data_IF_157147344915
#
_entry.id   IF_157147344915
#
_cell.length_a   1.000
_cell.length_b   1.000
_cell.length_c   1.000
_cell.angle_alpha   90.00
_cell.angle_beta   90.00
_cell.angle_gamma   90.00
#
_symmetry.space_group_name_H-M   'P 1'
#
loop_
_entity.id
_entity.type
_entity.pdbx_description
1 polymer ?
#
# COMPACT_ATOMS: atom_id res chain seq x y z
N UNK A 1 18.72 1.53 -24.05
CA UNK A 1 18.57 0.68 -22.79
C UNK A 1 17.68 1.62 -21.95
N UNK A 2 16.42 0.87 -21.12
CA UNK A 2 15.39 1.49 -20.06
C UNK A 2 16.42 1.46 -19.07
N UNK A 3 16.62 2.40 -18.15
CA UNK A 3 16.54 2.35 -17.20
C UNK A 3 15.43 2.04 -16.02
N UNK A 4 15.18 1.15 -15.02
CA UNK A 4 13.79 0.99 -14.61
C UNK A 4 14.22 2.37 -13.09
N UNK A 5 13.15 3.00 -12.74
CA UNK A 5 13.41 3.74 -11.73
C UNK A 5 11.75 3.64 -11.09
N UNK A 6 12.46 3.86 -9.69
CA UNK A 6 11.38 3.70 -8.78
C UNK A 6 11.14 4.86 -7.39
N UNK A 7 9.90 5.39 -7.15
CA UNK A 7 9.85 6.18 -5.91
C UNK A 7 8.88 5.95 -5.07
N UNK A 8 8.98 5.47 -3.77
CA UNK A 8 8.40 4.96 -3.02
C UNK A 8 7.69 5.93 -1.93
N UNK A 9 6.84 6.59 -1.26
CA UNK A 9 6.84 7.03 -0.34
C UNK A 9 5.79 6.39 0.74
N UNK A 10 6.40 6.52 2.04
CA UNK A 10 5.81 5.80 3.32
C UNK A 10 5.13 7.16 4.10
N UNK A 11 4.79 7.46 4.72
CA UNK A 11 4.33 8.29 5.57
C UNK A 11 4.96 9.69 5.27
N UNK A 12 5.85 9.88 5.89
CA UNK A 12 7.31 10.98 6.03
C UNK A 12 8.40 10.88 5.00
N UNK A 13 8.20 9.60 4.88
CA UNK A 13 9.89 9.23 4.36
C UNK A 13 9.78 8.75 2.92
N UNK A 14 10.54 8.90 2.04
CA UNK A 14 10.70 8.53 0.56
C UNK A 14 11.90 7.86 0.38
N UNK A 15 11.81 6.62 -0.49
CA UNK A 15 12.99 5.94 -1.29
C UNK A 15 12.86 5.88 -2.40
N UNK A 16 14.08 5.91 -3.58
CA UNK A 16 14.55 6.10 -4.60
C UNK A 16 14.89 4.91 -5.17
N UNK A 17 15.31 4.66 -4.09
CA UNK A 17 15.84 2.90 -4.27
C UNK A 17 16.31 1.62 -3.35
N UNK A 18 15.22 0.75 -3.77
CA UNK A 18 15.09 -0.31 -2.82
C UNK A 18 15.42 -1.55 -3.53
N UNK A 19 15.56 -2.86 -2.37
CA UNK A 19 16.23 -4.15 -2.87
C UNK A 19 14.70 -4.64 -4.00
N UNK A 20 13.68 -4.71 -3.60
CA UNK A 20 12.45 -5.38 -4.16
C UNK A 20 11.50 -5.00 -3.94
N UNK A 21 10.51 -4.98 -4.76
CA UNK A 21 9.03 -4.45 -4.98
C UNK A 21 8.23 -5.38 -5.50
N UNK A 22 7.32 -6.12 -4.90
CA UNK A 22 6.24 -6.66 -5.31
C UNK A 22 4.80 -6.33 -5.07
N UNK A 23 4.12 -6.20 -5.74
CA UNK A 23 2.43 -5.59 -5.92
C UNK A 23 1.55 -7.01 -6.91
N UNK A 24 0.97 -7.97 -5.51
CA UNK A 24 0.35 -8.84 -6.28
C UNK A 24 -1.24 -8.01 -6.46
N UNK A 25 -2.20 -8.46 -7.38
CA UNK A 25 -2.95 -8.05 -8.10
C UNK A 25 -3.97 -9.65 -8.30
N UNK A 26 -5.27 -9.78 -7.81
CA UNK A 26 -5.54 -10.94 -8.68
C UNK A 26 -7.03 -10.97 -8.48
N UNK A 27 -7.72 -11.52 -8.98
CA UNK A 27 -9.02 -11.36 -9.22
C UNK A 27 -9.79 -12.28 -8.22
N UNK A 28 -9.05 -13.40 -7.47
CA UNK A 28 -9.19 -14.50 -6.41
C UNK A 28 -9.12 -13.68 -5.14
N UNK A 29 -8.50 -12.68 -5.14
CA UNK A 29 -8.06 -11.67 -3.77
C UNK A 29 -8.80 -10.25 -3.96
N UNK A 30 -9.72 -9.92 -2.81
CA UNK A 30 -10.63 -8.71 -2.92
C UNK A 30 -9.22 -7.70 -2.51
N UNK A 31 -8.35 -7.69 -2.06
CA UNK A 31 -7.16 -7.00 -1.32
C UNK A 31 -6.00 -6.90 -2.48
N UNK A 32 -5.64 -5.78 -2.71
CA UNK A 32 -4.58 -5.58 -3.42
C UNK A 32 -3.39 -5.72 -2.56
N UNK A 33 -2.41 -6.50 -2.48
CA UNK A 33 -1.00 -6.81 -1.57
C UNK A 33 0.30 -5.94 -2.01
N UNK A 34 1.06 -5.13 -1.37
CA UNK A 34 2.42 -5.21 -1.83
C UNK A 34 3.61 -5.42 -0.48
N UNK A 35 4.90 -5.88 -1.09
CA UNK A 35 5.89 -6.25 -0.18
C UNK A 35 6.95 -5.34 -0.87
N UNK A 36 7.63 -4.48 0.00
CA UNK A 36 8.58 -3.38 -0.21
C UNK A 36 9.85 -4.17 0.66
N UNK A 37 11.15 -5.01 0.16
CA UNK A 37 12.48 -4.98 0.73
C UNK A 37 12.97 -3.81 0.55
N UNK A 38 13.68 -3.34 1.76
CA UNK A 38 14.03 -2.23 1.87
C UNK A 38 16.22 -2.43 2.49
N UNK A 39 16.76 -1.84 2.24
CA UNK A 39 17.84 -2.51 2.96
C UNK A 39 18.37 -1.63 4.57
N UNK A 40 18.31 -2.22 5.52
CA UNK A 40 18.17 -1.35 6.92
C UNK A 40 19.10 -0.50 6.71
N UNK A 41 19.99 -0.11 6.18
CA UNK A 41 20.66 1.10 6.28
C UNK A 41 20.71 1.92 4.89
N UNK A 42 19.17 2.01 4.83
CA UNK A 42 18.88 3.19 3.40
C UNK A 42 19.00 5.05 3.97
N UNK A 43 19.50 4.89 3.28
CA UNK A 43 20.23 7.07 3.69
C UNK A 43 18.75 7.45 3.64
N UNK A 44 18.29 7.82 4.55
CA UNK A 44 17.22 8.43 4.68
C UNK A 44 17.44 9.69 4.19
N UNK A 45 17.41 10.77 3.12
CA UNK A 45 17.29 12.11 2.79
C UNK A 45 16.21 12.61 3.10
N UNK A 46 16.45 13.28 4.57
CA UNK A 46 15.93 14.40 5.37
C UNK A 46 16.34 15.85 4.09
N UNK A 47 15.24 16.64 3.94
CA UNK A 47 15.67 17.48 3.29
C UNK A 47 16.74 18.96 3.90
N UNK A 48 17.86 18.37 3.76
CA UNK A 48 18.57 19.81 4.32
C UNK A 48 19.51 19.05 5.63
N UNK A 49 19.99 17.75 6.15
CA UNK A 49 20.24 17.37 7.39
C UNK A 49 21.00 16.27 6.51
N UNK A 50 22.30 16.09 7.59
CA UNK A 50 23.48 14.82 6.96
C UNK A 50 22.87 13.79 7.37
N UNK A 51 23.34 12.46 6.53
CA UNK A 51 22.81 10.85 6.40
C UNK A 51 23.17 10.91 8.44
N UNK A 52 21.85 10.89 9.02
CA UNK A 52 21.61 10.14 10.26
C UNK A 52 21.72 8.77 10.37
N UNK A 53 21.79 7.90 10.78
CA UNK A 53 21.69 6.39 10.35
C UNK A 53 20.51 6.48 11.70
N UNK A 54 19.44 6.36 11.11
CA UNK A 54 18.37 6.81 12.09
C UNK A 54 17.14 5.61 11.16
N UNK A 55 17.27 4.67 12.36
CA UNK A 55 16.84 2.97 12.09
C UNK A 55 15.34 3.29 10.88
N UNK A 56 15.04 2.85 9.93
CA UNK A 56 14.61 3.40 9.07
C UNK A 56 12.84 2.80 9.55
N UNK A 57 12.99 1.69 10.32
CA UNK A 57 11.80 0.85 11.34
C UNK A 57 11.47 1.82 12.07
N UNK A 58 12.00 3.18 12.79
CA UNK A 58 11.26 3.70 13.62
C UNK A 58 10.57 4.98 13.04
N UNK A 59 10.96 5.44 11.78
CA UNK A 59 9.78 6.30 11.21
C UNK A 59 8.41 5.90 10.42
N UNK A 60 8.55 4.51 10.32
CA UNK A 60 8.20 3.77 9.38
C UNK A 60 6.47 3.10 10.36
N UNK A 61 5.47 3.21 10.28
CA UNK A 61 4.78 2.42 11.49
C UNK A 61 3.18 2.02 10.34
N UNK A 62 2.40 1.36 11.45
CA UNK A 62 1.57 0.44 10.73
C UNK A 62 0.42 1.27 10.80
N UNK A 63 -0.25 1.48 9.61
CA UNK A 63 -1.47 2.37 9.26
C UNK A 63 -0.55 3.29 8.75
N UNK A 64 0.42 3.67 8.30
CA UNK A 64 1.49 4.80 7.42
C UNK A 64 0.92 4.57 5.96
N UNK A 65 -0.09 5.87 5.34
CA UNK A 65 0.03 5.67 3.93
C UNK A 65 0.84 5.72 3.02
N UNK A 66 1.11 4.94 1.93
CA UNK A 66 1.93 4.22 1.10
C UNK A 66 1.40 4.42 -0.27
N UNK A 67 2.18 5.04 -1.46
CA UNK A 67 2.26 5.26 -2.08
C UNK A 67 3.52 4.59 -3.28
N UNK A 68 3.40 3.83 -4.20
CA UNK A 68 4.52 3.39 -5.10
C UNK A 68 4.35 3.93 -6.64
N UNK A 69 5.35 4.42 -6.85
CA UNK A 69 5.22 4.70 -7.79
C UNK A 69 6.97 4.31 -8.99
N UNK A 70 6.63 3.45 -10.17
CA UNK A 70 7.45 2.73 -11.18
C UNK A 70 7.26 2.76 -12.19
N UNK A 71 8.59 3.11 -12.77
CA UNK A 71 8.43 3.09 -14.16
C UNK A 71 9.73 2.94 -14.95
N UNK A 72 9.75 3.89 -16.45
CA UNK A 72 11.64 4.21 -16.81
C UNK A 72 11.97 4.78 -17.16
N UNK A 73 13.21 5.07 -17.35
CA UNK A 73 13.99 6.81 -17.70
C UNK A 73 13.15 7.59 -17.42
N UNK A 74 13.10 7.69 -15.93
CA UNK A 74 12.41 8.92 -14.67
C UNK A 74 10.72 8.84 -15.20
N UNK A 75 9.99 8.40 -15.78
CA UNK A 75 8.94 8.36 -16.38
C UNK A 75 8.41 7.36 -15.40
N UNK A 76 7.77 8.20 -13.80
CA UNK A 76 7.11 7.14 -13.18
C UNK A 76 5.30 7.33 -13.10
N UNK A 77 4.93 5.87 -12.99
CA UNK A 77 3.66 5.38 -12.85
C UNK A 77 2.92 5.45 -11.53
N UNK A 78 2.13 5.90 -10.63
CA UNK A 78 1.47 4.96 -9.50
C UNK A 78 1.05 3.71 -9.72
N UNK A 79 1.61 2.81 -9.58
CA UNK A 79 0.97 1.33 -9.32
C UNK A 79 0.90 0.67 -8.33
N UNK A 80 1.16 1.32 -7.34
CA UNK A 80 -0.14 1.08 -5.81
C UNK A 80 -0.34 2.49 -4.76
N UNK A 81 -1.49 2.33 -4.20
CA UNK A 81 -1.85 3.19 -2.94
C UNK A 81 -1.73 2.43 -2.11
N UNK A 82 -1.93 2.46 -0.82
CA UNK A 82 -2.48 1.68 0.46
C UNK A 82 -1.77 2.11 1.60
N UNK A 83 -1.67 1.24 2.51
CA UNK A 83 -1.50 1.40 3.93
C UNK A 83 -0.42 -0.02 4.65
N UNK A 84 0.49 0.89 5.63
CA UNK A 84 1.49 -0.19 5.65
C UNK A 84 0.38 -1.51 6.83
N UNK A 85 0.46 -2.59 6.43
CA UNK A 85 -0.13 -3.57 6.95
C UNK A 85 0.90 -4.22 8.62
N UNK A 86 1.97 -4.46 8.20
CA UNK A 86 3.24 -4.84 9.36
C UNK A 86 4.39 -4.28 8.69
N UNK A 87 5.03 -4.70 9.58
CA UNK A 87 6.76 -4.63 9.59
C UNK A 87 7.45 -5.63 10.18
N UNK A 88 8.24 -6.21 8.73
CA UNK A 88 9.10 -7.87 9.58
C UNK A 88 10.45 -7.28 9.62
N UNK A 89 10.91 -6.97 11.03
CA UNK A 89 11.86 -6.73 11.17
C UNK A 89 13.56 -7.76 10.62
N UNK A 90 13.51 -8.09 9.57
CA UNK A 90 13.90 -8.76 9.06
C UNK A 90 15.06 -8.15 8.10
N UNK A 91 16.68 -8.82 8.10
CA UNK A 91 17.46 -8.13 7.02
C UNK A 91 17.39 -9.11 5.28
N UNK A 92 16.93 -8.27 4.55
CA UNK A 92 16.50 -7.03 4.21
C UNK A 92 15.38 -6.53 5.38
N UNK A 93 14.60 -5.23 5.65
CA UNK A 93 13.58 -5.00 6.11
C UNK A 93 12.42 -5.33 5.43
N UNK A 94 11.96 -5.97 5.50
CA UNK A 94 10.30 -6.00 4.72
C UNK A 94 8.94 -5.53 5.27
N UNK A 95 8.27 -4.93 3.91
CA UNK A 95 7.37 -3.56 4.55
C UNK A 95 6.29 -3.97 4.02
N UNK A 96 4.92 -5.12 4.61
CA UNK A 96 3.81 -5.16 4.16
C UNK A 96 2.45 -4.16 3.75
N UNK A 97 2.67 -4.20 2.85
CA UNK A 97 1.31 -3.31 2.73
C UNK A 97 0.50 -3.66 1.93
N UNK A 98 -0.74 -3.40 1.86
CA UNK A 98 -2.36 -3.53 1.69
C UNK A 98 -2.97 -1.94 1.06
N UNK A 99 -4.17 -2.42 0.00
CA UNK A 99 -4.64 -1.20 -0.74
C UNK A 99 -5.63 -0.51 0.35
N UNK A 100 -6.71 -0.06 -0.14
CA UNK A 100 -8.24 1.09 0.53
C UNK A 100 -8.67 -0.35 1.35
N UNK A 101 -8.59 -1.60 1.07
CA UNK A 101 -9.08 -2.47 1.79
C UNK A 101 -8.80 -2.67 3.36
N UNK A 102 -7.44 -2.24 3.49
CA UNK A 102 -6.57 -2.41 4.90
C UNK A 102 -7.82 -1.38 5.85
N UNK A 103 -8.87 -0.60 5.33
CA UNK A 103 -9.65 0.15 6.29
C UNK A 103 -10.46 -0.42 6.42
N UNK A 104 -10.90 -1.43 6.08
CA UNK A 104 -12.37 -2.43 6.38
C UNK A 104 -11.96 -2.83 7.34
N UNK A 105 -10.49 -4.05 8.00
CA UNK A 105 -10.37 -4.87 8.68
C UNK A 105 -10.69 -4.49 10.31
N UNK A 106 -10.74 -2.82 10.46
CA UNK A 106 -11.13 -2.04 11.36
C UNK A 106 -13.16 -1.85 11.39
N UNK A 107 -13.42 -2.77 10.99
CA UNK A 107 -14.73 -1.47 10.89
C UNK A 107 -15.67 -2.78 11.32
N UNK A 108 -15.96 -2.90 13.00
CA UNK A 108 -17.14 -3.89 13.67
C UNK A 108 -18.85 -3.65 13.16
N UNK A 109 -19.25 -4.72 11.88
CA UNK A 109 -20.61 -4.29 11.76
C UNK A 109 -21.10 -5.44 12.55
N UNK A 110 -22.43 -5.09 12.95
CA UNK A 110 -23.69 -5.94 13.38
C UNK A 110 -24.47 -5.73 12.44
N UNK A 111 -24.81 -6.08 11.27
CA UNK A 111 -25.97 -6.40 10.04
C UNK A 111 -26.84 -7.38 10.75
N UNK A 112 -28.29 -7.15 10.84
CA UNK A 112 -29.05 -8.64 10.47
C UNK A 112 -30.03 -7.77 10.24
N UNK A 113 -30.85 -8.41 9.09
CA UNK A 113 -32.24 -8.42 8.49
C UNK A 113 -32.63 -9.68 7.48
N UNK A 114 -34.03 -9.77 7.59
CA UNK A 114 -34.58 -10.84 7.35
C UNK A 114 -34.46 -11.06 5.71
N UNK A 115 -34.80 -10.38 5.09
CA UNK A 115 -34.25 -10.68 3.35
C UNK A 115 -33.63 -8.83 3.54
N UNK A 116 -32.64 -8.94 2.72
CA UNK A 116 -31.82 -7.76 1.57
C UNK A 116 -31.05 -8.44 0.48
N UNK A 117 -30.92 -7.02 -0.48
CA UNK A 117 -29.88 -7.02 -0.83
C UNK A 117 -28.24 -6.82 -0.40
N UNK A 118 -27.60 -7.39 -1.62
CA UNK A 118 -26.05 -7.64 -1.34
C UNK A 118 -26.19 -5.85 -1.41
N UNK A 119 -25.96 -5.37 -2.20
CA UNK A 119 -25.75 -3.97 -2.50
C UNK A 119 -26.06 -2.69 -1.21
N UNK A 120 -26.64 -3.39 -0.57
CA UNK A 120 -27.81 -2.60 1.01
C UNK A 120 -26.83 -3.06 1.84
N UNK A 121 -26.40 -4.47 2.40
CA UNK A 121 -25.42 -4.86 2.90
C UNK A 121 -24.29 -4.09 3.06
N UNK A 122 -23.58 -4.18 1.79
CA UNK A 122 -22.55 -3.37 1.78
C UNK A 122 -22.09 -1.89 1.91
N UNK A 123 -23.22 -1.48 1.36
CA UNK A 123 -23.92 0.49 1.65
C UNK A 123 -24.00 0.49 3.39
N UNK A 124 -24.32 -0.68 3.85
CA UNK A 124 -24.54 -0.22 5.71
C UNK A 124 -23.20 -0.62 6.44
N UNK A 125 -22.40 -1.38 5.96
CA UNK A 125 -21.05 -1.73 5.99
C UNK A 125 -20.29 -0.54 6.15
N UNK A 126 -20.52 0.00 5.26
CA UNK A 126 -19.14 0.29 4.34
C UNK A 126 -19.42 1.99 4.63
N UNK A 127 -20.50 2.64 5.37
CA UNK A 127 -21.43 4.21 5.17
C UNK A 127 -20.14 5.03 5.60
N UNK A 128 -19.78 5.35 4.84
CA UNK A 128 -19.12 6.71 4.96
C UNK A 128 -17.38 6.96 4.71
N UNK A 129 -17.10 5.82 3.86
CA UNK A 129 -15.81 5.28 3.30
C UNK A 129 -16.14 5.31 1.59
N UNK A 130 -15.06 6.07 0.77
CA UNK A 130 -14.97 5.74 -0.10
C UNK A 130 -13.68 4.50 -0.93
N UNK A 131 -14.69 3.32 0.12
CA UNK A 131 -14.34 1.98 -1.13
C UNK A 131 -14.42 2.40 -2.31
N UNK A 132 -13.89 3.00 -2.98
CA UNK A 132 -14.25 3.31 -4.43
C UNK A 132 -15.12 2.53 -4.99
N UNK A 133 -16.36 1.95 -5.43
CA UNK A 133 -16.86 1.06 -6.44
C UNK A 133 -16.30 0.95 -7.66
N UNK A 134 -14.88 0.39 -7.76
CA UNK A 134 -14.52 0.27 -8.87
C UNK A 134 -14.53 -1.97 -8.75
N UNK A 135 -15.70 -2.10 -8.59
CA UNK A 135 -16.59 -3.41 -9.39
C UNK A 135 -15.77 -3.30 -10.83
N UNK A 136 -14.29 -3.83 -10.86
CA UNK A 136 -14.09 -3.97 -12.65
C UNK A 136 -15.12 -3.92 -12.76
N UNK A 137 -15.84 -3.27 -13.76
CA UNK A 137 -16.75 -3.44 -15.47
C UNK A 137 -15.96 -4.70 -16.07
N UNK A 138 -16.44 -6.16 -15.51
CA UNK A 138 -15.87 -6.87 -16.10
C UNK A 138 -16.55 -7.14 -17.40
N UNK A 139 -15.71 -6.90 -18.36
CA UNK A 139 -16.80 -7.10 -19.51
C UNK A 139 -16.85 -8.31 -19.98
N UNK A 140 -17.77 -9.19 -19.81
CA UNK A 140 -17.85 -10.99 -20.50
C UNK A 140 -18.28 -10.22 -21.75
N UNK A 141 -16.94 -10.48 -22.48
CA UNK A 141 -17.36 -10.80 -23.98
C UNK A 141 -16.86 -12.07 -24.48
#
# INVERSE_FOLDING_TARGET
MFVPCCHIKIGSVSFTSINEVQIKRSMYNLAVTALIKVPVTAVLKHTGEPPAHIETANAIKTGDRVEIKLGYDGKLNTEFTGYVKRLNYKVPLEIECEDEYYKTRFINCVFSKKETALKDCLNSVLSGKSVSSTLPAMFIS
#
